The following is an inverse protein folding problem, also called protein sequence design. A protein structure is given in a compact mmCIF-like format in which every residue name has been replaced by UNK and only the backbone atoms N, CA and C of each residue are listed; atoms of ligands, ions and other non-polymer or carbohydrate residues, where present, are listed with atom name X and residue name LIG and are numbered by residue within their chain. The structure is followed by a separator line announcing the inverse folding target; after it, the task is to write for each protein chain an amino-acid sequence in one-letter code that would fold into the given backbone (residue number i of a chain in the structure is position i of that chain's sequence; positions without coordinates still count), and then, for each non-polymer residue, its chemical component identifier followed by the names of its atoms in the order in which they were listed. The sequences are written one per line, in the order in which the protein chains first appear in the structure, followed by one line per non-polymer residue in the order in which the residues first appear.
data_IF_607630697794
#
_entry.id   IF_607630697794
#
_cell.length_a   1.000
_cell.length_b   1.000
_cell.length_c   1.000
_cell.angle_alpha   90.00
_cell.angle_beta   90.00
_cell.angle_gamma   90.00
#
_symmetry.space_group_name_H-M   'P 1'
#
loop_
_entity.id
_entity.type
_entity.pdbx_description
1 polymer ?
#
# COMPACT_ATOMS: atom_id res chain seq x y z
N UNK A 1 -25.55 -10.95 1.30
CA UNK A 1 -24.39 -11.33 1.59
C UNK A 1 -23.39 -11.28 0.60
N UNK A 2 -21.72 -10.74 1.36
CA UNK A 2 -20.85 -10.29 0.23
C UNK A 2 -20.37 -11.85 -0.42
N UNK A 3 -20.34 -12.01 -1.35
CA UNK A 3 -19.07 -12.88 -2.01
C UNK A 3 -18.29 -13.54 -1.62
N UNK A 4 -17.90 -15.02 -1.29
CA UNK A 4 -16.67 -15.05 -0.67
C UNK A 4 -15.72 -14.90 -1.85
N UNK A 5 -14.33 -14.60 -1.77
CA UNK A 5 -13.07 -14.52 -2.31
C UNK A 5 -12.19 -15.47 -1.78
N UNK A 6 -11.21 -15.92 -3.02
CA UNK A 6 -9.85 -16.61 -2.33
C UNK A 6 -8.92 -15.51 -2.67
N UNK A 7 -8.16 -15.03 -1.85
CA UNK A 7 -7.22 -14.35 -1.58
C UNK A 7 -5.66 -14.80 -1.62
N UNK A 8 -4.96 -14.11 -2.47
CA UNK A 8 -3.14 -14.21 -2.27
C UNK A 8 -2.74 -13.07 -1.48
N UNK A 9 -2.06 -13.04 -0.69
CA UNK A 9 -1.26 -12.06 0.14
C UNK A 9 0.31 -12.26 -0.49
N UNK A 10 0.90 -10.96 -0.53
CA UNK A 10 2.33 -10.59 -1.10
C UNK A 10 2.89 -10.10 0.27
N UNK A 11 4.31 -10.96 0.34
CA UNK A 11 4.64 -11.16 1.91
C UNK A 11 4.30 -11.47 3.00
N UNK A 12 3.35 -12.34 2.70
CA UNK A 12 2.73 -13.03 4.12
C UNK A 12 2.88 -13.29 5.19
N UNK A 13 4.40 -13.51 5.63
CA UNK A 13 4.73 -13.48 6.83
C UNK A 13 5.67 -12.00 7.45
N UNK A 14 5.44 -11.10 6.09
CA UNK A 14 5.49 -9.78 7.27
C UNK A 14 4.67 -9.08 7.86
N UNK A 15 5.02 -7.94 8.17
CA UNK A 15 4.25 -7.24 9.59
C UNK A 15 2.66 -7.17 9.11
N UNK A 16 2.84 -6.47 7.84
CA UNK A 16 1.49 -6.49 7.19
C UNK A 16 0.92 -7.44 6.74
N UNK A 17 1.52 -7.85 5.75
CA UNK A 17 1.31 -9.21 5.07
C UNK A 17 0.39 -10.85 6.32
N UNK A 18 0.92 -10.34 7.78
CA UNK A 18 -0.02 -11.36 8.41
C UNK A 18 -1.06 -10.47 9.43
N UNK A 19 -1.47 -9.54 8.63
CA UNK A 19 -2.79 -7.94 9.71
C UNK A 19 -3.60 -8.74 7.73
N UNK A 20 -3.24 -8.65 6.85
CA UNK A 20 -4.21 -8.95 5.43
C UNK A 20 -4.94 -10.10 6.00
N UNK A 21 -3.67 -11.49 6.40
CA UNK A 21 -4.06 -12.83 6.02
C UNK A 21 -5.40 -13.00 7.67
N UNK A 22 -5.01 -12.39 8.60
CA UNK A 22 -5.50 -12.20 9.40
C UNK A 22 -6.92 -11.41 9.34
N UNK A 23 -7.20 -10.19 8.94
CA UNK A 23 -7.99 -9.48 8.35
C UNK A 23 -9.32 -9.79 7.07
N UNK A 24 -8.12 -10.79 5.88
CA UNK A 24 -9.26 -11.70 4.97
C UNK A 24 -9.89 -12.89 5.81
N UNK A 25 -9.42 -13.17 6.66
CA UNK A 25 -9.86 -14.90 7.26
C UNK A 25 -10.94 -13.96 8.04
N UNK A 26 -11.11 -13.07 8.91
CA UNK A 26 -12.22 -12.32 9.55
C UNK A 26 -13.47 -12.07 8.98
N UNK A 27 -13.21 -11.49 7.96
CA UNK A 27 -13.87 -11.18 6.74
C UNK A 27 -15.11 -11.62 5.89
N UNK A 28 -14.01 -13.46 6.05
CA UNK A 28 -14.86 -14.61 5.51
C UNK A 28 -14.38 -15.07 4.44
N UNK A 29 -13.39 -14.36 3.92
CA UNK A 29 -12.72 -15.25 2.74
C UNK A 29 -11.55 -16.54 3.04
N UNK A 30 -11.57 -16.67 1.90
CA UNK A 30 -10.33 -17.83 1.98
C UNK A 30 -8.80 -17.17 1.46
N UNK A 31 -8.29 -17.81 1.77
CA UNK A 31 -6.72 -17.51 1.00
C UNK A 31 -6.26 -19.09 0.30
N UNK A 32 -5.94 -18.57 -0.62
CA UNK A 32 -5.33 -19.55 -1.40
C UNK A 32 -3.75 -19.62 -1.41
N UNK A 33 -3.54 -18.56 -1.04
CA UNK A 33 -1.89 -18.81 -0.64
C UNK A 33 -0.87 -17.73 -0.50
N UNK A 34 0.07 -17.30 -0.18
CA UNK A 34 1.19 -16.22 0.05
C UNK A 34 2.74 -15.92 -0.52
N UNK A 35 3.06 -15.29 -1.07
CA UNK A 35 4.15 -15.25 -1.32
C UNK A 35 4.97 -14.34 -0.77
N UNK A 36 6.55 -15.18 -0.44
CA UNK A 36 7.68 -14.74 0.32
C UNK A 36 9.36 -14.75 -0.42
N UNK A 37 9.88 -13.89 0.26
CA UNK A 37 11.12 -13.91 -0.56
C UNK A 37 11.68 -15.34 -0.46
N UNK A 38 12.58 -15.08 -1.65
CA UNK A 38 13.23 -16.79 -1.80
C UNK A 38 14.20 -16.73 -0.42
N UNK A 39 14.29 -18.19 0.13
CA UNK A 39 15.20 -18.12 0.93
C UNK A 39 14.22 -17.89 2.69
N UNK A 40 13.56 -17.22 3.32
CA UNK A 40 12.69 -17.14 3.94
C UNK A 40 12.21 -18.30 4.43
N UNK A 41 12.78 -18.42 6.43
CA UNK A 41 12.19 -19.11 6.81
C UNK A 41 10.85 -19.63 7.26
N UNK A 42 10.10 -18.72 6.66
CA UNK A 42 8.72 -18.89 6.78
C UNK A 42 7.91 -19.42 5.30
N UNK A 43 8.51 -20.18 4.75
CA UNK A 43 8.17 -20.52 3.15
C UNK A 43 7.65 -22.15 3.81
N UNK A 44 6.62 -22.41 3.09
CA UNK A 44 5.63 -23.83 3.18
C UNK A 44 5.25 -23.80 4.44
N UNK A 45 5.27 -22.51 5.51
CA UNK A 45 4.74 -22.36 7.04
C UNK A 45 3.11 -21.78 6.62
N UNK A 46 2.16 -22.23 6.91
CA UNK A 46 0.73 -22.06 7.40
C UNK A 46 0.84 -20.84 7.02
N UNK A 47 -0.33 -19.86 6.61
CA UNK A 47 -0.50 -18.63 6.78
C UNK A 47 -1.77 -18.12 8.15
N UNK A 48 -2.40 -18.83 8.09
CA UNK A 48 -3.17 -18.81 9.39
C UNK A 48 -1.97 -18.94 11.00
N UNK A 49 -1.31 -20.04 11.31
CA UNK A 49 -0.62 -19.81 11.74
C UNK A 49 0.62 -18.91 11.67
N UNK A 50 0.94 -18.40 10.68
CA UNK A 50 1.94 -17.09 10.70
C UNK A 50 1.22 -15.76 11.20
N UNK A 51 -0.37 -15.76 11.23
CA UNK A 51 -0.88 -14.42 11.63
C UNK A 51 -1.39 -15.09 12.57
N UNK A 52 -1.04 -15.70 13.98
CA UNK A 52 -1.49 -16.06 15.02
C UNK A 52 -2.73 -16.63 14.86
N UNK A 53 -3.27 -17.68 13.89
CA UNK A 53 -4.60 -18.15 14.47
C UNK A 53 -4.52 -19.73 13.88
N UNK A 54 -5.50 -20.12 13.95
CA UNK A 54 -5.67 -21.68 13.58
C UNK A 54 -4.99 -21.70 12.02
N UNK A 55 -4.83 -22.90 11.77
CA UNK A 55 -4.80 -23.37 10.57
C UNK A 55 -5.44 -23.33 9.62
N UNK A 56 -5.03 -22.34 8.28
CA UNK A 56 -6.34 -22.11 7.37
C UNK A 56 -5.66 -23.19 5.78
N UNK A 57 -4.92 -24.00 6.20
CA UNK A 57 -4.60 -24.77 4.90
C UNK A 57 -3.69 -24.37 3.64
N UNK A 58 -3.69 -22.80 3.69
CA UNK A 58 -2.85 -22.15 2.64
C UNK A 58 -1.14 -21.88 3.57
N UNK A 59 -0.35 -21.93 2.58
CA UNK A 59 0.80 -21.81 2.61
C UNK A 59 1.94 -20.58 2.15
N UNK A 60 3.04 -20.07 2.62
CA UNK A 60 3.57 -18.83 2.20
C UNK A 60 4.48 -19.80 0.96
N UNK A 61 4.69 -19.62 -0.32
CA UNK A 61 5.41 -19.98 -1.51
C UNK A 61 6.36 -18.72 -1.84
N UNK A 62 7.20 -19.09 -2.35
CA UNK A 62 8.78 -18.74 -2.86
C UNK A 62 8.38 -17.93 -3.98
N UNK A 63 7.42 -18.48 -5.23
CA UNK A 63 6.86 -18.45 -6.04
C UNK A 63 5.88 -17.57 -5.67
N UNK A 64 5.49 -16.64 -6.69
CA UNK A 64 3.94 -15.79 -7.07
C UNK A 64 3.60 -16.41 -7.57
N UNK A 65 3.46 -17.69 -8.33
CA UNK A 65 2.72 -18.16 -9.49
C UNK A 65 2.02 -18.91 -8.53
N UNK A 66 2.87 -19.50 -7.51
CA UNK A 66 2.66 -20.75 -6.84
C UNK A 66 1.60 -20.45 -5.91
N UNK A 67 1.58 -18.82 -5.42
CA UNK A 67 0.95 -18.21 -3.84
C UNK A 67 -0.73 -17.67 -4.89
N UNK A 68 -0.27 -17.46 -6.06
CA UNK A 68 -1.16 -16.86 -7.00
C UNK A 68 -2.38 -17.57 -7.34
N UNK A 69 -2.19 -19.13 -7.55
CA UNK A 69 -2.64 -19.98 -7.97
C UNK A 69 -4.10 -20.11 -7.33
N UNK A 70 -5.32 -19.97 -8.10
CA UNK A 70 -6.71 -20.15 -7.70
C UNK A 70 -7.22 -18.63 -6.72
N UNK A 71 -6.37 -18.17 -6.81
CA UNK A 71 -6.33 -16.70 -6.26
C UNK A 71 -7.59 -15.96 -7.24
N UNK A 72 -8.64 -15.06 -6.21
CA UNK A 72 -9.42 -14.07 -7.08
C UNK A 72 -8.64 -12.97 -7.18
N UNK A 73 -8.15 -12.52 -6.14
CA UNK A 73 -7.60 -10.90 -5.70
C UNK A 73 -6.50 -11.38 -4.74
N UNK A 74 -5.16 -10.41 -5.93
CA UNK A 74 -3.53 -10.32 -5.18
C UNK A 74 -3.94 -8.83 -4.39
N UNK A 75 -3.50 -9.22 -3.03
CA UNK A 75 -3.10 -7.97 -2.33
C UNK A 75 -1.60 -8.22 -2.07
N UNK A 76 -1.27 -6.77 -1.99
CA UNK A 76 0.28 -6.65 -1.81
C UNK A 76 0.50 -4.89 -1.31
N UNK A 77 1.25 -5.50 -0.06
CA UNK A 77 2.09 -3.72 0.45
C UNK A 77 3.69 -4.33 0.84
N UNK A 78 4.37 -4.37 -0.59
CA UNK A 78 5.51 -4.99 -0.07
C UNK A 78 6.71 -3.87 -0.99
N UNK A 79 6.98 -4.43 -1.81
CA UNK A 79 8.31 -3.24 -2.45
C UNK A 79 8.10 -2.51 -3.86
N UNK A 80 7.89 -1.62 -4.62
CA UNK A 80 8.02 -1.72 -5.69
C UNK A 80 8.38 -2.70 -7.07
N UNK A 81 9.67 -2.91 -6.97
CA UNK A 81 10.06 -4.31 -7.91
C UNK A 81 9.16 -5.23 -7.31
N UNK A 82 8.82 -6.05 -6.17
CA UNK A 82 8.09 -6.90 -6.07
C UNK A 82 6.25 -7.18 -6.84
N UNK A 83 5.92 -5.60 -6.43
CA UNK A 83 4.32 -5.44 -6.54
C UNK A 83 4.39 -5.23 -8.86
N UNK A 84 5.66 -4.79 -9.03
CA UNK A 84 5.46 -4.94 -10.75
C UNK A 84 5.67 -6.35 -11.25
N UNK A 85 6.75 -7.31 -10.46
CA UNK A 85 6.91 -8.68 -10.79
C UNK A 85 4.93 -9.34 -10.83
N UNK A 86 4.68 -8.87 -9.75
CA UNK A 86 3.31 -9.36 -9.84
C UNK A 86 2.36 -9.08 -10.41
N UNK A 87 2.39 -7.71 -10.54
CA UNK A 87 0.92 -7.70 -11.92
C UNK A 87 1.57 -8.04 -12.99
N UNK A 88 2.72 -8.52 -13.61
CA UNK A 88 3.01 -8.95 -15.02
C UNK A 88 2.42 -10.72 -15.11
N UNK A 89 2.72 -11.09 -13.64
CA UNK A 89 2.45 -12.42 -13.89
C UNK A 89 0.77 -12.79 -13.67
N UNK A 90 -0.20 -11.54 -13.00
CA UNK A 90 -1.38 -12.13 -12.53
C UNK A 90 -2.65 -12.55 -13.56
N UNK A 91 -2.07 -12.04 -15.05
CA UNK A 91 -3.22 -11.99 -16.12
C UNK A 91 -2.76 -13.18 -16.39
N UNK A 92 -1.67 -14.02 -16.22
CA UNK A 92 -1.57 -15.76 -16.61
C UNK A 92 -2.19 -16.75 -15.79
N UNK A 93 -2.65 -16.31 -14.59
CA UNK A 93 -2.95 -16.86 -13.75
C UNK A 93 -4.19 -16.71 -13.26
N UNK A 94 -4.95 -15.85 -14.05
CA UNK A 94 -6.49 -16.04 -13.76
C UNK A 94 -6.94 -14.72 -12.87
N UNK A 95 -5.81 -14.31 -12.09
CA UNK A 95 -5.89 -12.99 -11.41
C UNK A 95 -6.91 -12.32 -11.43
N UNK A 96 -8.00 -12.02 -11.49
CA UNK A 96 -8.86 -10.95 -11.72
C UNK A 96 -8.55 -9.19 -11.40
N UNK A 97 -7.89 -8.95 -9.95
CA UNK A 97 -7.98 -8.00 -9.26
C UNK A 97 -6.96 -7.95 -8.58
N UNK A 98 -6.19 -6.44 -8.06
CA UNK A 98 -4.95 -6.35 -6.91
C UNK A 98 -5.19 -5.25 -6.32
N UNK A 99 -4.95 -5.25 -5.32
CA UNK A 99 -5.45 -4.15 -4.05
C UNK A 99 -3.74 -4.10 -3.78
N UNK A 100 -3.23 -2.44 -3.88
CA UNK A 100 -1.63 -2.29 -3.69
C UNK A 100 -1.66 -1.72 -2.84
N UNK A 101 -1.01 -1.50 -1.60
CA UNK A 101 -0.41 -0.73 -0.63
C UNK A 101 0.84 -0.10 -0.72
N UNK A 102 2.05 -0.83 -1.43
CA UNK A 102 2.78 -0.46 -1.72
C UNK A 102 2.99 0.89 -2.01
N UNK A 103 4.08 1.78 -1.49
CA UNK A 103 4.29 3.29 -1.85
C UNK A 103 5.70 3.42 -2.55
N UNK A 104 6.09 4.66 -3.16
CA UNK A 104 7.73 4.87 -3.58
C UNK A 104 7.90 4.02 -4.91
N UNK A 105 6.92 4.38 -5.51
CA UNK A 105 6.76 4.29 -7.02
C UNK A 105 7.67 5.25 -7.86
N UNK A 106 8.08 4.98 -8.46
CA UNK A 106 8.71 6.16 -9.80
C UNK A 106 7.26 6.33 -10.44
N UNK A 107 7.90 7.71 -11.53
CA UNK A 107 6.85 7.47 -12.68
C UNK A 107 6.93 7.07 -13.51
N UNK A 108 8.10 6.06 -14.14
CA UNK A 108 8.58 5.21 -14.99
C UNK A 108 7.28 3.89 -14.26
N UNK A 109 7.56 3.34 -12.86
CA UNK A 109 6.94 2.36 -12.54
C UNK A 109 5.40 2.66 -12.37
N UNK A 110 4.74 3.65 -12.03
CA UNK A 110 3.50 4.50 -12.22
C UNK A 110 3.02 3.62 -13.25
N UNK A 111 3.47 4.18 -14.75
CA UNK A 111 3.20 3.86 -16.12
C UNK A 111 2.81 2.73 -16.10
N UNK A 112 3.82 1.39 -15.35
CA UNK A 112 3.74 0.56 -15.83
C UNK A 112 2.43 -0.16 -15.13
N UNK A 113 1.92 0.27 -13.90
CA UNK A 113 0.91 -0.44 -13.43
C UNK A 113 -0.28 0.24 -14.30
N UNK A 114 0.11 1.62 -14.74
CA UNK A 114 -1.61 1.98 -15.32
C UNK A 114 -1.73 0.75 -16.68
N UNK A 115 -0.63 0.21 -17.13
CA UNK A 115 -0.28 -0.49 -18.45
C UNK A 115 -1.35 -1.84 -17.62
N UNK A 116 -0.55 -2.10 -16.82
CA UNK A 116 -1.15 -3.67 -15.77
C UNK A 116 -2.75 -3.51 -16.00
N UNK A 117 -3.25 -2.32 -15.67
CA UNK A 117 -4.66 -1.87 -14.98
C UNK A 117 -6.03 -2.25 -16.23
N UNK A 118 -5.19 -2.43 -17.83
CA UNK A 118 -5.89 -2.41 -18.37
C UNK A 118 -6.76 -4.00 -18.58
N UNK A 119 -5.39 -5.11 -17.64
CA UNK A 119 -5.74 -5.98 -17.78
C UNK A 119 -6.27 -6.76 -16.43
N UNK A 120 -5.72 -6.29 -15.09
CA UNK A 120 -6.15 -6.59 -13.72
C UNK A 120 -7.17 -5.76 -13.17
N UNK A 121 -8.17 -5.45 -12.41
CA UNK A 121 -8.84 -4.52 -11.77
C UNK A 121 -7.77 -4.07 -10.77
N UNK A 122 -7.25 -2.43 -10.82
CA UNK A 122 -6.24 -2.45 -9.66
C UNK A 122 -7.02 -1.49 -8.47
N UNK A 123 -7.05 -1.49 -7.37
CA UNK A 123 -7.14 -0.65 -6.78
C UNK A 123 -5.84 -0.38 -5.56
N UNK A 124 -5.46 0.88 -5.95
CA UNK A 124 -4.08 1.65 -5.37
C UNK A 124 -4.58 2.88 -4.32
N UNK A 125 -3.81 2.67 -2.97
CA UNK A 125 -3.25 3.40 -2.12
C UNK A 125 -2.20 3.53 -1.80
N UNK A 126 -2.11 4.99 -1.66
CA UNK A 126 -0.84 5.02 -0.40
C UNK A 126 -0.70 4.86 1.18
N UNK A 127 -2.63 4.84 1.51
CA UNK A 127 -3.15 4.57 2.75
C UNK A 127 -3.96 4.45 2.79
N UNK A 128 -4.15 3.10 3.11
CA UNK A 128 -6.34 2.19 3.62
C UNK A 128 -6.59 2.43 4.84
N UNK A 129 -6.24 3.57 5.81
CA UNK A 129 -6.22 3.96 7.26
C UNK A 129 -7.68 4.96 6.50
N UNK A 130 -9.03 4.67 6.81
CA UNK A 130 -10.10 5.17 6.88
C UNK A 130 -9.95 6.32 7.43
N UNK A 131 -9.05 7.05 8.81
CA UNK A 131 -8.96 8.30 9.39
C UNK A 131 -8.13 9.08 8.51
N UNK A 132 -6.88 8.63 8.10
CA UNK A 132 -5.74 9.69 6.98
C UNK A 132 -6.61 9.63 6.00
N UNK A 133 -7.45 8.74 5.20
CA UNK A 133 -7.81 9.11 4.09
C UNK A 133 -9.22 10.52 4.31
N UNK A 134 -9.77 10.47 5.37
CA UNK A 134 -10.84 11.70 5.68
C UNK A 134 -10.01 12.57 6.32
N UNK A 135 -9.33 12.64 6.54
CA UNK A 135 -8.19 13.92 6.70
C UNK A 135 -7.30 14.20 5.93
N UNK A 136 -6.90 13.82 4.53
CA UNK A 136 -6.66 14.03 3.28
C UNK A 136 -8.16 14.92 2.77
N UNK A 137 -9.15 14.35 2.53
CA UNK A 137 -10.16 14.93 2.29
C UNK A 137 -10.46 16.71 2.74
N UNK A 138 -10.31 15.78 4.35
CA UNK A 138 -10.22 17.65 5.26
C UNK A 138 -9.51 18.80 4.82
N UNK A 139 -8.35 18.04 5.09
CA UNK A 139 -6.99 19.32 4.53
C UNK A 139 -7.41 20.03 3.19
N UNK A 140 -7.98 18.81 1.73
CA UNK A 140 -7.84 19.68 0.85
C UNK A 140 -8.97 20.54 0.61
N UNK A 141 -9.92 20.28 1.20
CA UNK A 141 -10.99 21.40 1.59
C UNK A 141 -10.97 22.41 2.63
N UNK A 142 -10.25 22.40 3.85
CA UNK A 142 -9.63 23.81 4.42
C UNK A 142 -8.67 24.65 3.78
N UNK A 143 -7.63 23.39 3.00
CA UNK A 143 -7.01 24.47 2.20
C UNK A 143 -7.69 25.22 0.67
N UNK A 144 -8.65 24.64 0.01
CA UNK A 144 -9.38 25.19 -0.66
C UNK A 144 -10.06 26.52 -0.06
N UNK A 145 -10.41 26.87 1.11
CA UNK A 145 -10.95 27.75 1.53
C UNK A 145 -10.73 28.69 1.59
N UNK A 146 -9.17 28.57 2.52
CA UNK A 146 -8.53 29.47 2.96
C UNK A 146 -7.53 30.18 2.23
N UNK A 147 -7.55 31.33 2.28
CA UNK A 147 -6.40 32.21 1.01
C UNK A 147 -4.95 31.73 1.47
N UNK A 148 -4.17 32.77 0.27
CA UNK A 148 -2.82 32.22 0.36
C UNK A 148 -2.09 32.90 1.94
N UNK A 149 -3.14 33.53 2.37
CA UNK A 149 -2.66 34.50 3.80
C UNK A 149 -2.22 33.51 5.17
N UNK A 150 -2.59 32.11 4.59
CA UNK A 150 -2.12 31.20 5.43
C UNK A 150 -1.43 30.52 5.46
N UNK A 151 -0.39 30.02 6.33
CA UNK A 151 0.28 29.13 6.43
C UNK A 151 -0.05 27.51 6.50
N UNK A 152 0.25 26.63 5.86
CA UNK A 152 0.19 25.27 6.25
C UNK A 152 1.46 24.14 6.25
N UNK A 153 1.33 24.10 7.81
CA UNK A 153 3.07 23.32 8.00
C UNK A 153 2.20 21.47 8.35
N UNK A 154 2.64 20.60 8.16
CA UNK A 154 2.65 19.36 8.30
C UNK A 154 3.47 18.97 9.18
N UNK A 155 3.56 18.43 10.38
CA UNK A 155 4.15 18.12 11.51
C UNK A 155 4.11 16.08 11.69
N UNK A 156 4.74 15.96 11.62
CA UNK A 156 5.00 14.20 12.05
C UNK A 156 6.19 14.05 12.96
N UNK A 157 5.63 12.49 13.31
CA UNK A 157 6.48 12.22 14.64
C UNK A 157 6.28 10.66 14.63
N UNK A 158 7.71 9.80 14.67
CA UNK A 158 7.75 8.39 14.28
C UNK A 158 8.55 7.73 15.09
N UNK A 159 8.38 6.09 14.85
CA UNK A 159 9.29 5.63 16.22
C UNK A 159 10.92 5.57 15.27
N UNK A 160 11.51 5.32 16.12
CA UNK A 160 13.08 5.13 15.41
C UNK A 160 13.41 4.55 14.55
N UNK A 161 12.72 3.52 14.09
CA UNK A 161 13.23 2.14 13.56
C UNK A 161 12.73 2.98 11.83
N UNK A 162 11.79 3.92 11.85
CA UNK A 162 11.43 4.53 10.32
C UNK A 162 12.84 4.98 9.93
N UNK A 163 12.61 4.54 8.28
CA UNK A 163 14.13 5.21 7.92
C UNK A 163 13.86 6.02 6.69
N UNK A 164 12.83 6.16 6.24
CA UNK A 164 12.05 7.44 5.72
C UNK A 164 11.57 8.47 6.12
N UNK A 165 12.38 10.13 5.41
CA UNK A 165 11.54 11.23 6.23
C UNK A 165 11.55 12.11 4.98
N UNK A 166 10.13 13.05 4.34
CA UNK A 166 9.23 12.59 4.97
C UNK A 166 8.45 11.65 4.78
N UNK A 167 7.59 11.08 5.74
CA UNK A 167 6.54 9.49 5.62
C UNK A 167 5.95 10.20 4.21
N UNK A 168 5.30 9.04 3.77
CA UNK A 168 4.46 8.81 2.84
C UNK A 168 3.27 9.85 3.29
N UNK A 169 2.51 9.63 4.56
CA UNK A 169 0.87 9.98 4.79
C UNK A 169 1.31 11.61 5.02
N UNK A 170 2.70 11.67 5.60
CA UNK A 170 3.05 13.80 5.22
C UNK A 170 3.27 14.19 3.94
N UNK A 171 3.62 13.37 3.03
CA UNK A 171 3.59 14.04 1.40
C UNK A 171 1.95 14.03 1.23
N UNK A 172 1.42 12.72 1.34
CA UNK A 172 -0.14 12.62 1.12
C UNK A 172 -0.70 14.34 1.52
N UNK A 173 -0.85 14.55 2.86
CA UNK A 173 -1.28 15.34 3.24
C UNK A 173 -0.68 16.46 3.05
N UNK A 174 0.41 16.96 2.80
CA UNK A 174 1.34 17.93 1.76
C UNK A 174 0.37 18.21 0.10
N UNK A 175 0.45 16.94 -0.49
CA UNK A 175 -0.35 16.84 -1.85
C UNK A 175 -1.64 17.03 -1.73
N UNK A 176 -2.81 16.87 -0.69
CA UNK A 176 -3.99 17.62 -0.39
C UNK A 176 -4.10 18.52 -0.29
N UNK A 177 -2.97 19.28 0.45
CA UNK A 177 -2.96 20.84 0.71
C UNK A 177 -2.89 21.51 -0.57
N UNK A 178 -1.64 21.21 -1.21
CA UNK A 178 -1.29 21.77 -2.78
C UNK A 178 -2.62 21.65 -3.50
N UNK A 179 -3.19 20.51 -3.68
CA UNK A 179 -4.42 20.69 -4.36
C UNK A 179 -5.55 20.83 -3.90
N UNK A 180 -6.01 21.42 -2.87
CA UNK A 180 -6.65 22.42 -2.32
C UNK A 180 -6.44 23.92 -2.87
N UNK A 181 -5.10 24.27 -3.34
CA UNK A 181 -4.55 25.85 -3.42
C UNK A 181 -4.66 25.51 -5.13
N UNK A 182 -5.06 24.35 -5.76
CA UNK A 182 -4.34 24.61 -7.08
C UNK A 182 -3.37 24.00 -7.72
N UNK A 183 -2.32 24.00 -7.28
CA UNK A 183 -0.72 24.13 -7.51
C UNK A 183 -0.53 23.19 -7.21
N UNK A 184 0.61 22.24 -7.83
CA UNK A 184 1.64 21.18 -7.42
C UNK A 184 2.31 21.17 -6.38
N UNK A 185 2.51 20.49 -5.17
CA UNK A 185 3.21 20.31 -4.31
C UNK A 185 4.62 21.21 -3.97
N UNK A 186 5.38 20.55 -5.06
CA UNK A 186 6.91 21.11 -6.01
C UNK A 186 7.06 22.60 -5.97
N UNK A 187 5.98 23.41 -5.61
CA UNK A 187 6.23 25.03 -6.14
C UNK A 187 5.50 25.40 -4.72
N UNK A 188 4.96 24.53 -4.33
CA UNK A 188 4.29 25.61 -2.24
C UNK A 188 4.88 24.91 -1.37
N UNK A 189 6.30 23.69 -1.38
CA UNK A 189 6.64 23.63 -0.38
C UNK A 189 8.22 23.56 -0.10
N UNK A 190 7.77 24.32 1.46
CA UNK A 190 9.80 25.29 1.52
C UNK A 190 10.31 23.71 1.80
N UNK A 191 11.72 24.78 1.92
CA UNK A 191 12.75 23.50 2.85
C UNK A 191 12.49 23.17 3.96
N UNK A 192 12.63 21.93 4.27
CA UNK A 192 12.48 21.90 5.98
C UNK A 192 13.56 23.13 6.85
N UNK A 193 12.36 23.08 7.77
CA UNK A 193 13.31 23.87 8.65
C UNK A 193 14.30 23.69 9.20
N UNK A 194 15.72 23.86 9.15
CA UNK A 194 16.66 23.50 9.56
C UNK A 194 17.97 24.19 9.53
N UNK A 195 18.11 24.72 10.57
CA UNK A 195 19.70 25.84 11.21
C UNK A 195 19.07 26.83 11.52
N UNK A 196 19.49 27.21 12.15
CA UNK A 196 19.61 29.42 12.52
C UNK A 196 18.95 29.88 11.63
N UNK A 197 19.41 29.91 10.27
CA UNK A 197 19.17 30.69 9.23
C UNK A 197 17.55 30.56 8.14
N UNK A 198 16.95 29.46 8.89
CA UNK A 198 15.99 29.11 8.10
C UNK A 198 15.16 30.04 7.79
N UNK A 199 14.72 30.30 6.69
CA UNK A 199 13.66 31.30 6.72
C UNK A 199 11.99 30.20 6.52
N UNK A 200 11.07 31.19 6.76
CA UNK A 200 9.34 30.32 6.34
C UNK A 200 8.95 30.85 5.17
#
# INVERSE_FOLDING_TARGET
MTTRLNIAVAGCAGRMGRQLVKAAHEAGHALSGGSEAPGSQNLGRDLGALAGLEPLGAVAHAGMTEAGKGADVWVDFTVPSATLMALAMLPGLDVKAAVIGTTGFSDAEEAQIKTAAERVAIVKAGNYSLGVNLLEALVRQAASRLGEDWDIEVLETHHRRKLDAPSGTALMLGEAAAKGRGKPLSELRSAPYDGPDAKR
#
